data_IF_501526456523
#
_entry.id   IF_501526456523
#
_cell.length_a   1.000
_cell.length_b   1.000
_cell.length_c   1.000
_cell.angle_alpha   90.00
_cell.angle_beta   90.00
_cell.angle_gamma   90.00
#
_symmetry.space_group_name_H-M   'P 1'
#
loop_
_entity.id
_entity.type
_entity.pdbx_description
1 polymer ?
#
# COMPACT_ATOMS: atom_id res chain seq x y z
N UNK A 1 5.16 -56.41 20.31
CA UNK A 1 4.32 -55.77 21.11
C UNK A 1 5.47 -54.13 20.55
N UNK A 2 6.91 -54.34 21.48
CA UNK A 2 7.56 -53.06 21.52
C UNK A 2 8.33 -52.58 19.83
N UNK A 3 8.80 -53.72 18.75
CA UNK A 3 8.37 -53.52 17.76
C UNK A 3 7.08 -52.54 17.30
N UNK A 4 6.02 -52.79 17.46
CA UNK A 4 5.00 -52.04 16.19
C UNK A 4 5.50 -50.58 17.26
N UNK A 5 5.24 -50.69 18.23
CA UNK A 5 5.55 -49.02 19.16
C UNK A 5 6.49 -48.26 18.68
N UNK A 6 7.87 -49.24 18.46
CA UNK A 6 9.03 -48.36 18.19
C UNK A 6 8.72 -47.74 16.48
N UNK A 7 8.28 -48.61 15.96
CA UNK A 7 8.03 -48.44 14.32
C UNK A 7 6.79 -47.14 13.85
N UNK A 8 5.82 -47.35 15.30
CA UNK A 8 5.07 -45.85 15.19
C UNK A 8 5.48 -45.03 15.70
N UNK A 9 6.34 -44.74 16.71
CA UNK A 9 7.09 -43.71 16.63
C UNK A 9 7.51 -42.95 15.95
N UNK A 10 8.36 -43.79 15.14
CA UNK A 10 9.55 -43.58 14.15
C UNK A 10 8.75 -42.34 13.17
N UNK A 11 6.54 -43.05 13.00
CA UNK A 11 6.27 -42.47 11.75
C UNK A 11 5.43 -41.68 12.29
N UNK A 12 5.52 -41.70 13.16
CA UNK A 12 4.72 -39.82 13.94
C UNK A 12 6.04 -38.89 14.20
N UNK A 13 7.17 -39.40 14.41
CA UNK A 13 8.27 -38.44 14.32
C UNK A 13 8.11 -38.09 13.02
N UNK A 14 8.24 -38.80 12.09
CA UNK A 14 8.65 -38.50 10.57
C UNK A 14 7.77 -37.56 10.29
N UNK A 15 6.61 -37.96 10.30
CA UNK A 15 4.96 -37.32 10.14
C UNK A 15 5.08 -35.88 10.44
N UNK A 16 5.01 -35.62 11.86
CA UNK A 16 5.00 -34.46 12.95
C UNK A 16 6.50 -33.70 12.32
N UNK A 17 7.52 -33.80 11.89
CA UNK A 17 9.10 -33.64 11.20
C UNK A 17 8.39 -32.52 10.05
N UNK A 18 8.07 -33.32 9.20
CA UNK A 18 6.95 -33.04 7.79
C UNK A 18 5.75 -32.27 7.99
N UNK A 19 5.12 -32.25 8.66
CA UNK A 19 3.74 -31.44 8.85
C UNK A 19 4.46 -30.00 9.42
N UNK A 20 5.45 -29.67 10.23
CA UNK A 20 5.63 -28.54 10.72
C UNK A 20 7.18 -28.21 9.45
N UNK A 21 7.24 -28.90 9.13
CA UNK A 21 8.24 -27.89 7.66
C UNK A 21 6.65 -27.32 6.58
N UNK A 22 6.12 -28.06 6.34
CA UNK A 22 5.20 -27.44 5.39
C UNK A 22 3.73 -26.93 5.97
N UNK A 23 4.11 -26.37 7.25
CA UNK A 23 3.04 -26.01 8.33
C UNK A 23 3.96 -24.54 8.10
N UNK A 24 5.48 -23.88 8.31
CA UNK A 24 6.08 -23.42 8.57
C UNK A 24 6.21 -22.49 7.23
N UNK A 25 7.12 -23.29 5.94
CA UNK A 25 6.97 -22.53 5.09
C UNK A 25 5.75 -22.52 4.16
N UNK A 26 4.86 -22.90 4.19
CA UNK A 26 4.03 -23.06 3.01
C UNK A 26 2.59 -21.65 3.22
N UNK A 27 2.33 -22.53 4.49
CA UNK A 27 0.92 -21.96 4.97
C UNK A 27 1.12 -20.54 5.86
N UNK A 28 1.60 -20.46 6.87
CA UNK A 28 1.90 -19.42 7.97
C UNK A 28 2.60 -18.18 7.37
N UNK A 29 3.30 -18.48 6.06
CA UNK A 29 4.12 -16.98 5.50
C UNK A 29 3.06 -16.14 4.65
N UNK A 30 1.93 -16.42 4.03
CA UNK A 30 1.37 -15.73 3.02
C UNK A 30 -0.10 -15.65 4.24
N UNK A 31 -0.92 -14.63 4.21
CA UNK A 31 -2.20 -14.31 5.27
C UNK A 31 -3.33 -14.74 4.36
N UNK A 32 -3.34 -14.40 2.79
CA UNK A 32 -4.12 -15.26 2.24
C UNK A 32 -4.29 -16.92 2.34
N UNK A 33 -3.16 -17.37 2.58
CA UNK A 33 -2.79 -19.14 2.82
C UNK A 33 -3.38 -19.23 4.12
N UNK A 34 -3.18 -18.50 4.71
CA UNK A 34 -3.46 -19.11 6.43
C UNK A 34 -5.10 -19.11 6.75
N UNK A 35 -5.71 -17.54 6.25
CA UNK A 35 -7.27 -17.34 6.31
C UNK A 35 -7.31 -18.34 5.63
N UNK A 36 -6.97 -19.43 4.20
CA UNK A 36 -7.80 -20.21 3.50
C UNK A 36 -7.49 -22.00 4.51
N UNK A 37 -6.79 -21.53 4.61
CA UNK A 37 -6.14 -23.25 6.07
C UNK A 37 -7.23 -23.32 6.76
N UNK A 38 -7.71 -22.04 7.43
CA UNK A 38 -8.55 -21.82 8.50
C UNK A 38 -9.86 -22.20 8.18
N UNK A 39 -10.07 -21.53 6.98
CA UNK A 39 -11.53 -21.80 6.60
C UNK A 39 -11.66 -23.58 5.89
N UNK A 40 -10.91 -24.17 5.58
CA UNK A 40 -10.86 -25.26 4.85
C UNK A 40 -10.89 -26.26 6.65
N UNK A 41 -10.23 -26.30 7.51
CA UNK A 41 -9.70 -26.79 8.87
C UNK A 41 -10.85 -26.59 9.38
N UNK A 42 -11.65 -25.15 9.66
CA UNK A 42 -13.28 -25.68 9.94
C UNK A 42 -14.30 -26.08 9.11
N UNK A 43 -14.07 -25.95 8.06
CA UNK A 43 -15.08 -27.20 7.44
C UNK A 43 -15.29 -28.30 7.52
N UNK A 44 -13.98 -29.05 7.36
CA UNK A 44 -13.79 -30.28 8.07
C UNK A 44 -14.43 -30.40 9.55
N UNK A 45 -14.34 -29.91 10.26
CA UNK A 45 -14.55 -30.01 11.84
C UNK A 45 -16.07 -29.99 11.91
N UNK A 46 -16.87 -29.17 10.70
CA UNK A 46 -18.45 -28.67 10.84
C UNK A 46 -19.05 -29.72 10.05
N UNK A 47 -18.40 -30.45 8.95
CA UNK A 47 -18.89 -31.75 8.12
C UNK A 47 -18.75 -32.91 9.46
N UNK A 48 -17.58 -32.97 9.73
CA UNK A 48 -17.76 -34.59 10.77
C UNK A 48 -18.53 -34.16 11.84
N UNK A 49 -18.31 -32.99 12.39
CA UNK A 49 -19.44 -32.79 13.87
C UNK A 49 -20.67 -32.94 13.49
N UNK A 50 -21.16 -32.33 12.57
CA UNK A 50 -22.57 -32.21 12.21
C UNK A 50 -23.23 -33.64 11.76
N UNK A 51 -22.19 -34.76 11.02
CA UNK A 51 -22.49 -35.95 10.37
C UNK A 51 -22.48 -36.42 11.97
N UNK A 52 -21.73 -36.46 12.47
CA UNK A 52 -21.30 -37.42 14.10
C UNK A 52 -22.60 -37.10 14.82
N UNK A 53 -23.45 -36.16 14.83
CA UNK A 53 -24.64 -35.84 15.39
C UNK A 53 -25.89 -36.12 14.92
N UNK A 54 -25.43 -37.19 13.86
CA UNK A 54 -26.74 -37.68 13.03
C UNK A 54 -27.58 -36.72 11.78
N UNK A 55 -27.15 -35.71 11.77
CA UNK A 55 -28.28 -34.66 10.56
C UNK A 55 -28.06 -35.45 9.13
N UNK A 56 -28.95 -35.19 8.40
CA UNK A 56 -29.37 -35.69 7.25
C UNK A 56 -28.06 -34.93 6.21
N UNK A 57 -27.56 -35.90 5.57
CA UNK A 57 -26.49 -35.42 4.46
C UNK A 57 -27.06 -34.11 3.70
N UNK A 58 -28.06 -33.86 3.73
CA UNK A 58 -28.64 -32.19 3.32
C UNK A 58 -28.35 -31.48 4.07
N UNK A 59 -28.82 -31.69 5.41
CA UNK A 59 -28.72 -30.49 6.71
C UNK A 59 -27.10 -29.97 6.56
N UNK A 60 -26.08 -31.23 7.02
CA UNK A 60 -25.00 -30.91 6.80
C UNK A 60 -24.20 -30.44 6.00
N UNK A 61 -24.38 -30.77 4.75
CA UNK A 61 -24.09 -30.08 3.72
C UNK A 61 -24.73 -27.72 3.88
N UNK A 62 -26.18 -27.72 3.84
CA UNK A 62 -26.51 -26.58 4.12
C UNK A 62 -25.91 -26.37 5.27
N UNK A 63 -26.04 -26.16 6.36
CA UNK A 63 -25.49 -25.90 7.38
C UNK A 63 -23.79 -25.34 7.52
N UNK A 64 -23.52 -25.93 7.11
CA UNK A 64 -21.63 -26.01 7.19
C UNK A 64 -21.24 -24.52 6.16
N UNK A 65 -22.00 -24.71 5.02
CA UNK A 65 -21.84 -23.81 3.73
C UNK A 65 -22.93 -22.37 4.18
N UNK A 66 -23.71 -22.63 4.72
CA UNK A 66 -24.18 -21.10 5.77
C UNK A 66 -23.27 -20.74 6.79
N UNK A 67 -22.01 -21.60 7.35
CA UNK A 67 -21.97 -21.22 8.37
C UNK A 67 -20.30 -20.82 8.07
N UNK A 68 -19.07 -21.32 7.09
CA UNK A 68 -18.58 -21.19 6.53
C UNK A 68 -18.27 -19.73 5.57
N UNK A 69 -19.40 -19.57 4.82
CA UNK A 69 -19.76 -18.15 4.24
C UNK A 69 -19.94 -17.34 5.51
N UNK A 70 -20.78 -17.18 6.44
CA UNK A 70 -20.58 -16.39 7.65
C UNK A 70 -19.25 -16.35 8.23
N UNK A 71 -18.24 -17.19 8.62
CA UNK A 71 -17.02 -17.12 8.78
C UNK A 71 -16.19 -16.52 8.02
N UNK A 72 -16.51 -16.38 6.63
CA UNK A 72 -15.61 -15.58 5.64
C UNK A 72 -15.51 -14.13 5.76
N UNK A 73 -16.97 -14.04 5.64
CA UNK A 73 -17.26 -12.33 5.58
C UNK A 73 -16.98 -11.96 7.12
N UNK A 74 -16.93 -13.08 8.03
CA UNK A 74 -16.29 -11.98 9.12
C UNK A 74 -15.06 -11.90 9.56
N UNK A 75 -14.31 -12.88 8.59
CA UNK A 75 -12.80 -12.68 8.77
C UNK A 75 -12.46 -11.71 8.12
N UNK A 76 -13.21 -11.34 6.75
CA UNK A 76 -12.93 -10.13 5.70
C UNK A 76 -12.90 -9.02 6.55
N UNK A 77 -14.49 -8.70 7.74
CA UNK A 77 -14.46 -7.80 7.66
C UNK A 77 -13.42 -7.57 9.40
N UNK A 78 -13.12 -8.24 10.13
CA UNK A 78 -11.90 -8.38 10.91
C UNK A 78 -10.32 -7.66 10.56
N UNK A 79 -10.25 -8.47 9.02
CA UNK A 79 -8.73 -8.18 8.19
C UNK A 79 -9.19 -6.56 8.04
N UNK A 80 -9.82 -6.84 7.34
CA UNK A 80 -10.55 -5.14 6.68
C UNK A 80 -10.18 -3.93 7.84
N UNK A 81 -10.87 -4.04 9.08
CA UNK A 81 -11.00 -3.36 10.12
C UNK A 81 -9.57 -3.45 10.72
N UNK A 82 -8.58 -4.40 11.50
CA UNK A 82 -7.28 -4.73 11.64
C UNK A 82 -6.51 -3.57 10.22
N UNK A 83 -6.78 -3.83 9.06
CA UNK A 83 -6.05 -3.21 8.06
C UNK A 83 -6.36 -1.44 8.22
N UNK A 84 -7.66 -0.90 8.23
CA UNK A 84 -8.13 -0.16 8.70
C UNK A 84 -7.61 1.00 10.10
N UNK A 85 -7.23 0.07 11.14
CA UNK A 85 -6.79 0.64 12.19
C UNK A 85 -5.16 0.40 12.36
N UNK A 86 -4.65 -0.34 11.15
CA UNK A 86 -3.06 0.10 10.74
C UNK A 86 -2.88 1.12 10.09
N UNK A 87 -3.88 1.36 9.09
CA UNK A 87 -3.26 2.69 8.04
C UNK A 87 -4.02 4.24 9.04
N UNK A 88 -4.78 3.88 9.33
CA UNK A 88 -5.20 4.74 10.59
C UNK A 88 -3.76 5.44 11.77
N UNK A 89 -3.41 4.43 12.25
CA UNK A 89 -2.38 4.58 12.96
C UNK A 89 -1.07 4.72 12.72
N UNK A 90 -0.77 4.62 10.77
CA UNK A 90 0.45 5.18 10.40
C UNK A 90 0.11 6.17 9.54
N UNK A 91 -1.59 7.20 9.96
CA UNK A 91 -1.38 8.42 9.55
C UNK A 91 -0.37 9.25 10.11
N UNK A 92 0.94 9.61 9.69
CA UNK A 92 1.77 10.82 9.56
C UNK A 92 0.28 11.77 8.94
N UNK A 93 -0.18 13.08 9.83
CA UNK A 93 -1.05 13.62 9.60
C UNK A 93 -0.58 15.05 8.46
N UNK A 94 -1.55 14.03 7.41
CA UNK A 94 -1.11 14.25 5.98
C UNK A 94 -2.32 15.76 5.71
N UNK A 95 -1.66 16.83 6.28
CA UNK A 95 -1.75 18.34 6.21
C UNK A 95 -2.57 18.77 4.96
N UNK A 96 -2.59 17.52 3.90
CA UNK A 96 -2.88 18.10 2.31
C UNK A 96 -4.04 17.12 2.51
N UNK A 97 -5.12 17.32 1.60
CA UNK A 97 -6.44 16.18 0.92
C UNK A 97 -5.35 16.52 -1.11
N UNK A 98 -5.43 15.30 -1.34
CA UNK A 98 -5.24 15.15 -2.79
C UNK A 98 -6.63 15.47 -3.39
N UNK A 99 -6.67 15.35 -4.68
CA UNK A 99 -7.49 15.64 -5.63
C UNK A 99 -8.01 14.33 -6.38
N UNK A 100 -6.68 13.83 -6.36
CA UNK A 100 -7.09 12.08 -6.62
C UNK A 100 -6.46 11.14 -6.01
N UNK A 101 -7.01 9.67 -5.93
CA UNK A 101 -6.35 9.03 -4.67
C UNK A 101 -5.69 7.42 -5.38
N UNK A 102 -5.41 8.07 -6.63
CA UNK A 102 -4.86 6.78 -7.46
C UNK A 102 -4.39 7.75 -8.74
N UNK A 103 -3.13 7.28 -9.14
CA UNK A 103 -2.50 6.75 -10.67
C UNK A 103 -2.74 6.58 -11.52
N UNK A 104 -3.90 5.20 -11.59
CA UNK A 104 -3.66 4.42 -12.35
C UNK A 104 -4.11 4.48 -14.34
N UNK A 105 -3.82 3.99 -14.47
CA UNK A 105 -4.06 4.66 -16.41
C UNK A 105 -3.10 5.29 -16.47
N UNK A 106 -2.61 6.16 -15.69
CA UNK A 106 -1.48 7.12 -16.11
C UNK A 106 0.04 7.11 -16.23
N UNK A 107 0.95 6.76 -17.37
CA UNK A 107 2.00 6.80 -17.47
C UNK A 107 3.42 7.51 -16.49
N UNK A 108 3.61 6.79 -15.09
CA UNK A 108 4.68 7.58 -14.36
C UNK A 108 5.67 8.26 -14.62
N UNK A 109 6.36 7.55 -15.86
CA UNK A 109 7.72 7.69 -16.42
C UNK A 109 7.43 9.56 -16.75
N UNK A 110 6.00 9.66 -17.19
CA UNK A 110 5.89 11.34 -17.80
C UNK A 110 5.46 12.14 -17.16
N UNK A 111 5.61 11.79 -15.52
CA UNK A 111 5.68 12.45 -14.58
C UNK A 111 7.05 12.56 -13.67
N UNK A 112 7.77 11.71 -14.39
CA UNK A 112 9.26 11.79 -13.59
C UNK A 112 9.29 10.65 -12.60
N UNK A 113 8.40 9.53 -12.66
CA UNK A 113 8.17 8.39 -11.54
C UNK A 113 8.57 7.69 -11.85
N UNK A 114 9.45 6.11 -11.14
CA UNK A 114 9.37 5.05 -11.60
C UNK A 114 8.47 4.36 -11.91
N UNK A 115 7.74 3.42 -12.81
CA UNK A 115 6.56 2.85 -12.39
C UNK A 115 6.63 1.34 -11.05
N UNK A 116 7.30 1.40 -10.52
CA UNK A 116 8.21 0.52 -9.33
C UNK A 116 7.35 1.56 -8.18
N UNK A 117 7.54 2.80 -8.31
CA UNK A 117 7.12 3.23 -7.08
C UNK A 117 5.50 4.05 -7.57
N UNK A 118 4.55 2.86 -8.12
CA UNK A 118 3.47 3.52 -8.09
C UNK A 118 2.44 3.58 -6.53
N UNK A 119 2.75 2.00 -6.41
CA UNK A 119 2.65 1.78 -5.12
C UNK A 119 3.01 2.82 -4.15
N UNK A 120 3.60 3.49 -3.48
CA UNK A 120 4.38 4.47 -2.85
C UNK A 120 3.50 5.86 -3.07
N UNK A 121 3.18 6.25 -4.57
CA UNK A 121 2.48 7.41 -4.83
C UNK A 121 1.51 7.15 -4.63
N UNK A 122 0.69 6.03 -4.47
CA UNK A 122 -1.03 5.94 -4.23
C UNK A 122 -1.03 6.00 -2.50
N UNK A 123 -0.26 5.87 -1.89
CA UNK A 123 -0.12 5.64 -0.62
C UNK A 123 -0.11 7.05 -0.13
N UNK A 124 0.86 8.00 -0.25
CA UNK A 124 1.17 9.57 -0.65
C UNK A 124 -0.15 10.06 -0.72
N UNK A 125 -0.59 9.84 -2.02
CA UNK A 125 -2.08 10.24 -2.53
C UNK A 125 -3.28 10.13 -1.53
N UNK A 126 -3.41 9.07 -1.04
CA UNK A 126 -3.90 8.43 0.39
C UNK A 126 -4.04 8.95 1.96
N UNK A 127 -3.30 9.56 1.97
CA UNK A 127 -2.55 10.34 3.10
C UNK A 127 -1.75 9.15 3.84
N UNK A 128 -1.38 8.04 3.48
CA UNK A 128 -0.62 7.16 4.18
C UNK A 128 0.86 6.89 4.00
N UNK A 129 1.90 6.62 5.05
CA UNK A 129 3.26 6.39 5.19
C UNK A 129 3.76 5.54 3.96
N UNK A 130 4.82 5.80 3.07
CA UNK A 130 5.21 5.44 2.10
C UNK A 130 6.60 4.31 2.34
N UNK A 131 6.43 2.88 1.91
CA UNK A 131 7.42 1.95 2.83
C UNK A 131 8.70 2.52 2.09
N UNK A 132 9.01 2.81 0.94
CA UNK A 132 10.15 3.63 0.63
C UNK A 132 10.05 4.65 0.13
N UNK A 133 11.11 5.57 0.08
CA UNK A 133 10.95 6.79 -0.51
C UNK A 133 10.72 7.06 -1.94
N UNK A 134 9.97 8.41 -2.79
CA UNK A 134 9.70 7.94 -4.00
C UNK A 134 10.84 8.56 -4.85
N UNK A 135 11.55 8.02 -5.82
CA UNK A 135 12.71 8.48 -6.34
C UNK A 135 12.03 9.69 -7.40
N UNK A 136 12.17 10.72 -7.66
CA UNK A 136 12.01 11.76 -8.66
C UNK A 136 12.73 12.28 -9.79
N UNK A 137 12.43 11.97 -10.87
CA UNK A 137 14.20 11.95 -12.18
C UNK A 137 13.66 12.92 -13.25
N UNK A 138 12.86 13.50 -13.34
CA UNK A 138 12.47 14.44 -14.02
C UNK A 138 13.48 15.65 -14.18
N UNK A 139 14.51 15.49 -15.16
CA UNK A 139 15.61 16.49 -14.66
C UNK A 139 15.32 17.62 -15.23
N UNK A 140 15.84 19.13 -15.30
CA UNK A 140 16.20 20.31 -15.81
C UNK A 140 16.83 20.23 -16.96
N UNK A 141 16.42 21.34 -17.95
CA UNK A 141 17.28 21.04 -19.47
C UNK A 141 18.99 21.58 -19.09
N UNK A 142 19.44 21.89 -17.91
CA UNK A 142 20.78 21.74 -17.51
C UNK A 142 20.72 20.13 -16.82
N UNK A 143 20.41 19.08 -17.07
CA UNK A 143 20.56 17.97 -16.90
C UNK A 143 21.54 16.92 -16.42
N UNK A 144 21.57 17.67 -14.72
CA UNK A 144 22.78 17.32 -13.89
C UNK A 144 21.54 16.56 -12.54
N UNK A 145 20.54 17.31 -11.95
CA UNK A 145 19.85 17.21 -10.96
C UNK A 145 18.46 17.32 -11.34
N UNK A 146 17.58 16.42 -10.47
CA UNK A 146 15.95 16.63 -10.97
C UNK A 146 15.33 17.90 -10.57
N UNK A 147 14.40 18.36 -10.92
CA UNK A 147 14.09 19.66 -11.07
C UNK A 147 13.11 19.72 -10.36
N UNK A 148 13.25 20.52 -8.96
CA UNK A 148 12.07 20.94 -7.52
C UNK A 148 11.01 21.35 -8.49
N UNK A 149 10.95 22.54 -9.35
CA UNK A 149 9.72 23.15 -9.87
C UNK A 149 9.05 22.38 -10.16
N UNK A 150 9.40 20.97 -11.28
CA UNK A 150 8.51 20.14 -11.89
C UNK A 150 7.66 19.25 -10.84
N UNK A 151 8.65 18.74 -9.88
CA UNK A 151 8.16 18.32 -8.69
C UNK A 151 6.90 19.19 -8.12
N UNK A 152 6.99 20.62 -7.63
CA UNK A 152 6.25 21.88 -7.27
C UNK A 152 5.02 21.50 -8.15
N UNK A 153 4.74 21.69 -9.21
CA UNK A 153 3.94 21.38 -10.02
C UNK A 153 3.10 20.29 -10.14
N UNK A 154 3.44 19.44 -10.24
CA UNK A 154 2.93 17.92 -10.09
C UNK A 154 2.13 18.23 -8.62
N UNK A 155 2.71 18.66 -7.75
CA UNK A 155 2.26 18.48 -6.34
C UNK A 155 0.96 19.71 -6.16
N UNK A 156 1.21 20.91 -7.10
CA UNK A 156 0.39 21.34 -7.00
C UNK A 156 -1.26 21.19 -7.76
N UNK A 157 -1.18 20.38 -8.66
CA UNK A 157 -2.27 19.79 -9.54
C UNK A 157 -2.72 18.69 -8.35
N UNK A 158 -1.92 18.04 -7.92
CA UNK A 158 -2.25 17.12 -6.78
C UNK A 158 -3.12 17.18 -5.61
N UNK A 159 -2.60 18.44 -4.94
CA UNK A 159 -3.12 18.72 -3.46
C UNK A 159 -4.10 19.64 -3.99
N UNK A 160 -5.55 19.41 -3.59
CA UNK A 160 -6.57 20.41 -3.30
C UNK A 160 -6.54 21.51 -2.55
N UNK A 161 -6.97 22.71 -4.10
CA UNK A 161 -6.85 24.14 -3.31
C UNK A 161 -4.84 24.70 -4.27
N UNK A 162 -4.19 23.25 -4.31
CA UNK A 162 -2.48 24.20 -4.84
C UNK A 162 -2.38 24.08 -3.74
N UNK A 163 -1.00 24.39 -3.79
CA UNK A 163 0.19 24.94 -2.98
C UNK A 163 1.24 26.14 -3.00
N UNK A 164 0.79 27.00 -4.17
CA UNK A 164 0.99 28.48 -4.86
C UNK A 164 1.33 29.52 -3.99
N UNK A 165 0.33 29.62 -3.10
CA UNK A 165 -0.26 30.61 -1.82
C UNK A 165 0.06 29.89 -0.66
N UNK A 166 1.00 28.69 -0.45
CA UNK A 166 1.06 28.55 0.82
C UNK A 166 2.42 29.28 1.27
N UNK A 167 1.67 29.97 2.92
CA UNK A 167 1.92 30.72 4.20
C UNK A 167 3.33 29.56 4.93
N UNK A 168 3.60 30.21 6.00
CA UNK A 168 5.14 29.83 6.35
C UNK A 168 4.50 28.69 7.35
N UNK A 169 3.62 28.31 7.76
CA UNK A 169 3.36 27.03 8.61
C UNK A 169 3.10 25.77 7.63
N UNK A 170 1.95 25.84 6.59
CA UNK A 170 1.70 25.24 5.29
C UNK A 170 3.10 25.11 4.77
N UNK A 171 3.12 25.69 4.11
CA UNK A 171 5.10 25.81 3.23
C UNK A 171 5.92 25.03 4.17
N UNK A 172 6.11 24.98 5.49
CA UNK A 172 7.12 24.37 6.01
C UNK A 172 6.91 22.48 6.21
N UNK A 173 5.55 22.64 6.26
CA UNK A 173 4.62 21.09 6.09
C UNK A 173 5.12 20.57 5.13
N UNK A 174 4.85 21.18 3.65
CA UNK A 174 5.09 20.72 2.36
C UNK A 174 6.12 20.32 2.23
N UNK A 175 7.30 21.27 2.42
CA UNK A 175 8.93 20.38 2.64
C UNK A 175 9.20 19.31 3.07
N UNK A 176 8.82 19.35 4.74
CA UNK A 176 8.61 18.41 5.86
C UNK A 176 8.01 16.76 4.60
N UNK A 177 7.04 16.73 4.27
CA UNK A 177 6.72 15.81 3.33
C UNK A 177 7.56 15.47 2.17
N UNK A 178 8.05 16.27 1.58
CA UNK A 178 8.71 16.33 0.38
C UNK A 178 10.19 15.62 0.85
N UNK A 179 10.58 16.27 2.11
CA UNK A 179 12.22 15.46 2.53
C UNK A 179 11.75 14.02 2.96
N UNK A 180 10.73 14.07 3.53
CA UNK A 180 10.23 12.43 4.01
C UNK A 180 9.83 11.39 3.09
N UNK A 181 9.21 12.10 1.95
CA UNK A 181 9.29 11.01 0.80
C UNK A 181 9.54 11.02 0.11
N UNK A 182 10.09 12.00 -0.81
CA UNK A 182 11.15 11.81 -2.21
C UNK A 182 12.29 12.25 -2.22
N UNK A 183 13.22 11.54 -3.28
CA UNK A 183 14.52 11.33 -3.20
C UNK A 183 14.68 12.18 -4.85
N UNK A 184 15.54 12.87 -5.06
CA UNK A 184 15.64 13.80 -6.30
C UNK A 184 17.09 12.87 -7.08
N UNK A 185 16.59 12.00 -7.76
CA UNK A 185 17.89 11.21 -8.98
C UNK A 185 18.31 10.77 -7.80
N UNK A 186 17.93 9.74 -6.80
CA UNK A 186 18.76 8.95 -6.34
C UNK A 186 19.48 10.06 -4.82
N UNK A 187 19.34 10.79 -4.89
CA UNK A 187 19.86 11.80 -3.98
C UNK A 187 18.63 12.47 -2.90
N UNK A 188 19.14 13.14 -1.50
CA UNK A 188 18.23 13.38 -0.53
C UNK A 188 17.43 15.03 -0.93
N UNK A 189 16.69 15.14 -0.66
CA UNK A 189 15.85 16.77 -0.52
C UNK A 189 17.04 17.33 0.28
N UNK A 190 17.91 18.38 -1.10
CA UNK A 190 18.17 19.60 -0.17
C UNK A 190 17.39 21.10 0.36
N UNK A 191 17.22 20.89 1.52
CA UNK A 191 16.25 21.97 2.30
C UNK A 191 16.35 23.35 1.81
N UNK A 192 17.29 23.66 1.91
CA UNK A 192 18.05 25.32 0.90
C UNK A 192 17.84 25.45 -0.24
N UNK A 193 18.15 24.20 -1.43
CA UNK A 193 17.46 24.35 -2.62
C UNK A 193 16.21 24.15 -2.61
N UNK A 194 15.44 23.17 -1.64
CA UNK A 194 14.18 23.12 -2.04
C UNK A 194 13.47 24.48 -1.65
N UNK A 195 13.81 25.47 -0.79
CA UNK A 195 13.13 26.46 -0.59
C UNK A 195 13.50 27.42 -1.12
N UNK A 196 14.89 27.77 -2.12
CA UNK A 196 15.33 29.08 -3.03
C UNK A 196 14.37 28.57 -3.94
N UNK A 197 14.06 27.44 -4.60
CA UNK A 197 13.00 26.80 -5.96
C UNK A 197 12.00 26.96 -5.90
N UNK A 198 11.45 26.72 -4.78
CA UNK A 198 10.01 27.40 -4.35
C UNK A 198 9.49 28.56 -4.72
N UNK A 199 10.52 29.23 -3.99
CA UNK A 199 10.31 30.69 -4.09
C UNK A 199 10.20 31.69 -5.52
N UNK A 200 11.14 31.02 -6.31
CA UNK A 200 11.35 31.06 -7.59
C UNK A 200 9.99 30.45 -8.25
N UNK A 201 9.64 29.52 -8.23
CA UNK A 201 8.47 28.88 -8.24
C UNK A 201 6.95 30.13 -8.58
N UNK A 202 7.18 29.77 -6.93
CA UNK A 202 5.94 30.57 -6.61
C UNK A 202 5.71 32.26 -6.58
N UNK A 203 6.81 32.87 -7.73
CA UNK A 203 6.75 33.99 -8.30
C UNK A 203 6.89 33.88 -9.84
N UNK A 204 7.12 33.31 -10.22
CA UNK A 204 6.89 32.74 -11.46
C UNK A 204 5.77 33.57 -12.35
N UNK A 205 6.27 34.47 -13.82
CA UNK A 205 4.91 35.21 -14.42
C UNK A 205 3.89 34.06 -14.49
N UNK A 206 2.41 34.43 -14.57
CA UNK A 206 1.42 33.65 -14.72
C UNK A 206 1.25 32.91 -16.26
N UNK A 207 1.85 34.03 -17.15
CA UNK A 207 1.55 33.23 -18.39
C UNK A 207 2.62 31.80 -18.79
N UNK A 208 3.77 31.88 -17.63
CA UNK A 208 4.88 31.08 -17.99
C UNK A 208 4.64 29.68 -16.92
N UNK A 209 3.80 30.20 -15.46
CA UNK A 209 3.39 29.28 -14.97
C UNK A 209 2.42 28.77 -15.75
N UNK A 210 0.89 29.26 -16.36
CA UNK A 210 -0.06 28.32 -16.60
C UNK A 210 0.53 27.46 -18.01
N UNK A 211 1.54 27.44 -18.66
CA UNK A 211 1.94 27.05 -19.83
C UNK A 211 2.31 25.75 -19.01
N UNK A 212 3.69 25.88 -18.52
CA UNK A 212 4.27 25.18 -17.97
C UNK A 212 3.23 24.12 -17.06
N UNK A 213 2.27 24.45 -16.12
CA UNK A 213 1.03 23.83 -15.78
C UNK A 213 0.37 22.38 -16.04
N UNK A 214 -0.23 23.53 -17.64
CA UNK A 214 -0.69 22.59 -18.62
C UNK A 214 -0.15 21.22 -19.11
N UNK A 215 1.19 20.92 -19.02
CA UNK A 215 1.92 19.96 -19.79
C UNK A 215 1.44 18.65 -18.73
N UNK A 216 1.35 19.03 -17.29
CA UNK A 216 1.07 17.88 -16.32
C UNK A 216 -0.41 17.97 -16.23
N UNK A 217 -1.40 18.98 -16.50
CA UNK A 217 -2.19 19.19 -16.17
C UNK A 217 -3.33 17.84 -17.47
N UNK A 218 -2.53 18.06 -18.73
CA UNK A 218 -2.63 16.92 -19.32
C UNK A 218 -2.49 15.62 -19.28
N UNK A 219 -1.29 15.40 -19.01
CA UNK A 219 -0.95 14.27 -18.34
C UNK A 219 -1.91 13.28 -17.78
N UNK A 220 -2.27 14.13 -16.51
CA UNK A 220 -2.97 14.15 -14.76
C UNK A 220 -4.76 14.22 -15.75
N UNK A 221 -4.91 14.42 -16.97
CA UNK A 221 -6.44 14.11 -17.17
C UNK A 221 -7.18 15.24 -16.18
N UNK A 222 -6.53 16.52 -15.66
CA UNK A 222 -7.26 17.59 -14.81
C UNK A 222 -8.01 18.73 -15.70
#
# INVERSE_FOLDING_TARGET
METIIKKSGLLIFRFNRKLRWIFNIRILQNHNTTILFILIVCLLILLFGLWGMGFSFIHVILYSAISITILFLTLLFVGSLNEARRLSKQVPSSCFQFVKSNLNGIYLPDLGFTENDRENINLVLNGLETKSRIDFKLVSDNRAAADYKKLFRILHLLIDGGIKDFKKERKEQLFKLIESTFTLNGSDVNRASLNSRFSEWANENESNFSENLNEFQKILNL
#
